data_IF_648340555793
#
_entry.id   IF_648340555793
#
_cell.length_a   1.000
_cell.length_b   1.000
_cell.length_c   1.000
_cell.angle_alpha   90.00
_cell.angle_beta   90.00
_cell.angle_gamma   90.00
#
_symmetry.space_group_name_H-M   'P 1'
#
loop_
_entity.id
_entity.type
_entity.pdbx_description
1 polymer ?
#
# COMPACT_ATOMS: atom_id res chain seq x y z
N UNK A 1 -26.63 21.98 -61.74
CA UNK A 1 -26.59 20.90 -61.31
C UNK A 1 -25.18 19.95 -61.45
N UNK A 2 -24.39 20.18 -60.30
CA UNK A 2 -23.61 19.84 -59.86
C UNK A 2 -23.45 19.31 -58.66
N UNK A 3 -23.33 17.47 -58.21
CA UNK A 3 -23.46 16.74 -57.21
C UNK A 3 -21.55 16.51 -57.17
N UNK A 4 -21.35 16.57 -55.78
CA UNK A 4 -20.05 16.30 -55.62
C UNK A 4 -20.46 15.57 -54.15
N UNK A 5 -19.91 13.89 -54.69
CA UNK A 5 -19.95 13.62 -53.57
C UNK A 5 -18.41 13.51 -53.01
N UNK A 6 -17.78 13.39 -52.15
CA UNK A 6 -16.43 13.73 -51.25
C UNK A 6 -16.37 12.78 -49.96
N UNK A 7 -16.35 11.83 -49.86
CA UNK A 7 -15.35 11.60 -48.64
C UNK A 7 -15.45 11.45 -47.35
N UNK A 8 -16.86 10.14 -46.96
CA UNK A 8 -16.51 9.79 -45.71
C UNK A 8 -15.72 9.18 -45.28
N UNK A 9 -14.58 8.23 -45.49
CA UNK A 9 -13.45 7.84 -45.06
C UNK A 9 -12.24 8.02 -44.23
N UNK A 10 -12.12 9.11 -43.76
CA UNK A 10 -11.53 9.89 -43.31
C UNK A 10 -11.24 10.19 -41.90
N UNK A 11 -12.54 10.23 -41.17
CA UNK A 11 -12.53 9.98 -39.68
C UNK A 11 -12.72 8.76 -38.68
N UNK A 12 -11.98 7.38 -39.37
CA UNK A 12 -11.89 6.16 -39.07
C UNK A 12 -10.58 5.70 -38.33
N UNK A 13 -9.59 6.11 -38.98
CA UNK A 13 -8.13 5.71 -38.38
C UNK A 13 -7.30 5.88 -37.38
N UNK A 14 -8.10 7.06 -36.64
CA UNK A 14 -7.25 7.91 -35.37
C UNK A 14 -7.91 7.22 -34.04
N UNK A 15 -8.95 6.51 -33.74
CA UNK A 15 -9.60 6.19 -32.74
C UNK A 15 -8.82 4.71 -32.02
N UNK A 16 -7.84 3.93 -32.90
CA UNK A 16 -7.30 2.81 -32.39
C UNK A 16 -6.13 2.20 -31.90
N UNK A 17 -5.34 3.54 -31.86
CA UNK A 17 -3.77 3.62 -31.68
C UNK A 17 -3.60 4.22 -30.08
N UNK A 18 -4.60 4.20 -29.25
CA UNK A 18 -4.24 4.97 -27.69
C UNK A 18 -4.50 4.17 -26.44
N UNK A 19 -4.37 2.49 -26.51
CA UNK A 19 -4.18 1.86 -25.10
C UNK A 19 -3.00 1.28 -25.66
N UNK A 20 -2.45 0.59 -24.70
CA UNK A 20 -1.36 0.06 -24.22
C UNK A 20 0.27 0.76 -24.43
N UNK A 21 0.01 1.76 -23.40
CA UNK A 21 0.80 2.14 -23.31
C UNK A 21 1.06 3.04 -21.41
N UNK A 22 0.73 2.11 -20.58
CA UNK A 22 0.55 2.79 -19.11
C UNK A 22 0.53 1.69 -18.62
N UNK A 23 1.18 0.51 -18.13
CA UNK A 23 1.35 -0.53 -16.89
C UNK A 23 2.57 -0.92 -16.52
N UNK A 24 3.95 -0.30 -16.69
CA UNK A 24 5.09 -0.73 -15.71
C UNK A 24 5.53 0.17 -15.03
N UNK A 25 5.42 1.16 -15.18
CA UNK A 25 6.12 2.30 -14.52
C UNK A 25 5.25 2.53 -12.76
N UNK A 26 4.17 2.59 -12.71
CA UNK A 26 3.30 2.41 -11.75
C UNK A 26 4.40 1.39 -10.47
N UNK A 27 3.97 -0.10 -11.14
CA UNK A 27 4.96 -1.32 -10.76
C UNK A 27 6.03 -1.08 -10.03
N UNK A 28 7.17 -0.28 -10.87
CA UNK A 28 8.40 0.07 -10.03
C UNK A 28 7.97 0.83 -9.44
N UNK A 29 7.21 2.13 -9.35
CA UNK A 29 6.92 2.89 -8.33
C UNK A 29 6.80 2.39 -7.07
N UNK A 30 5.38 1.85 -7.31
CA UNK A 30 5.17 0.93 -5.94
C UNK A 30 6.53 0.49 -4.96
N UNK A 31 7.04 -0.80 -6.02
CA UNK A 31 8.50 -1.54 -5.74
C UNK A 31 9.19 -0.24 -5.39
N UNK A 32 9.71 0.74 -5.42
CA UNK A 32 10.62 1.81 -5.28
C UNK A 32 10.02 2.32 -3.74
N UNK A 33 9.08 2.88 -3.77
CA UNK A 33 8.33 3.21 -2.46
C UNK A 33 8.31 2.28 -1.28
N UNK A 34 7.87 0.91 -1.67
CA UNK A 34 8.09 0.14 -0.82
C UNK A 34 9.51 -0.22 -0.23
N UNK A 35 10.63 -0.41 -1.34
CA UNK A 35 12.11 -0.58 -1.17
C UNK A 35 12.62 0.94 -0.51
N UNK A 36 12.19 2.26 -0.27
CA UNK A 36 12.37 3.51 0.37
C UNK A 36 12.06 3.22 1.91
N UNK A 37 10.79 2.48 2.31
CA UNK A 37 10.59 2.02 3.53
C UNK A 37 11.31 0.91 4.01
N UNK A 38 11.43 -0.05 3.23
CA UNK A 38 12.51 -0.93 3.32
C UNK A 38 14.17 -0.71 3.57
N UNK A 39 14.17 0.63 3.50
CA UNK A 39 16.08 1.05 2.89
C UNK A 39 16.38 1.43 4.37
N UNK A 40 15.25 1.75 5.34
CA UNK A 40 15.26 2.18 6.54
C UNK A 40 15.04 0.65 7.62
N UNK A 41 15.20 -0.10 6.97
CA UNK A 41 15.50 -1.58 7.96
C UNK A 41 16.79 -2.06 8.55
N UNK A 42 17.96 -1.27 7.56
CA UNK A 42 19.25 -1.63 8.14
C UNK A 42 19.96 -1.39 8.73
N UNK A 43 19.26 0.07 9.20
CA UNK A 43 19.82 1.06 9.94
C UNK A 43 19.49 1.70 11.32
N UNK A 44 18.62 1.47 12.00
CA UNK A 44 17.85 1.73 13.49
C UNK A 44 16.46 1.27 13.65
N UNK A 45 16.81 -0.55 14.73
CA UNK A 45 16.33 -1.02 16.00
C UNK A 45 16.44 0.55 16.69
N UNK A 46 14.94 1.41 16.36
CA UNK A 46 14.57 1.95 17.47
C UNK A 46 12.85 1.27 17.26
N UNK A 47 12.21 0.52 18.91
CA UNK A 47 11.80 -0.10 18.31
C UNK A 47 10.18 0.70 18.68
N UNK A 48 9.79 1.74 17.73
CA UNK A 48 8.03 1.62 16.79
C UNK A 48 8.21 1.69 15.48
N UNK A 49 7.56 -0.03 15.79
CA UNK A 49 6.63 -0.39 14.95
C UNK A 49 5.09 0.91 14.60
N UNK A 50 5.28 1.60 15.10
CA UNK A 50 4.34 3.17 14.53
C UNK A 50 3.94 3.49 13.20
N UNK A 51 2.29 3.24 12.81
CA UNK A 51 1.98 3.79 11.79
C UNK A 51 2.04 5.50 12.01
N UNK A 52 3.08 5.90 11.61
CA UNK A 52 3.53 7.05 11.74
C UNK A 52 2.91 8.42 10.80
N UNK A 53 2.70 9.09 10.87
CA UNK A 53 1.91 10.39 9.91
C UNK A 53 3.15 9.77 8.94
N UNK A 54 2.72 9.75 7.52
CA UNK A 54 4.22 9.50 6.26
C UNK A 54 4.76 8.45 6.19
N UNK A 55 4.17 7.04 6.65
CA UNK A 55 4.02 6.23 6.46
C UNK A 55 3.11 5.23 5.29
N UNK A 56 3.27 4.30 4.97
CA UNK A 56 2.44 3.55 4.07
C UNK A 56 2.03 2.21 4.97
N UNK A 57 0.68 2.01 5.06
CA UNK A 57 -0.38 1.31 5.71
C UNK A 57 -1.08 0.48 4.99
N UNK A 58 -1.86 -0.55 4.81
CA UNK A 58 -2.45 -1.51 4.24
C UNK A 58 -3.82 -1.25 4.95
N UNK A 59 -5.05 -1.47 4.11
CA UNK A 59 -6.32 -1.83 4.26
C UNK A 59 -6.62 -3.16 4.54
N UNK A 60 -6.94 -3.74 5.58
CA UNK A 60 -7.15 -5.13 5.59
C UNK A 60 -8.41 -5.39 6.11
N UNK A 61 -9.41 -6.35 5.86
CA UNK A 61 -10.54 -6.80 6.19
C UNK A 61 -11.84 -6.01 5.73
N UNK A 62 -11.91 -4.42 5.08
CA UNK A 62 -13.17 -3.76 5.01
C UNK A 62 -12.66 -2.66 4.10
N UNK A 63 -13.06 -3.11 2.75
CA UNK A 63 -13.21 -2.17 1.98
C UNK A 63 -14.04 -0.69 1.68
N UNK A 64 -14.26 0.49 1.99
CA UNK A 64 -14.97 1.23 1.54
C UNK A 64 -15.02 1.70 -0.08
N UNK A 65 -15.90 1.65 -0.65
CA UNK A 65 -16.16 1.88 -1.88
C UNK A 65 -16.39 3.28 -2.12
N UNK A 66 -17.16 3.84 -1.55
CA UNK A 66 -17.62 5.28 -1.54
C UNK A 66 -16.59 5.78 -1.33
N UNK A 67 -15.42 5.74 -0.78
CA UNK A 67 -14.57 6.25 -0.21
C UNK A 67 -13.23 6.43 -0.99
N UNK A 68 -13.10 5.04 -1.97
CA UNK A 68 -12.05 4.98 -2.81
C UNK A 68 -10.73 4.25 -1.90
N UNK A 69 -11.67 3.45 -0.90
CA UNK A 69 -11.00 2.22 0.12
C UNK A 69 -11.35 1.36 -0.19
N UNK A 70 -10.01 0.48 -0.83
CA UNK A 70 -10.20 -0.95 -1.24
C UNK A 70 -8.99 -1.91 -0.27
N UNK A 71 -10.00 -3.07 -0.38
CA UNK A 71 -9.10 -3.82 0.85
C UNK A 71 -7.95 -4.23 -0.13
N UNK A 72 -6.64 -4.89 0.70
CA UNK A 72 -5.18 -5.40 0.51
C UNK A 72 -4.75 -3.88 -0.48
N UNK A 73 -5.35 -3.01 -0.38
CA UNK A 73 -3.92 -1.79 -1.00
C UNK A 73 -3.51 -1.19 -0.05
N UNK A 74 -2.46 -0.59 -0.66
CA UNK A 74 -1.58 0.56 0.36
C UNK A 74 -1.92 1.66 0.56
N UNK A 75 -2.05 2.38 1.30
CA UNK A 75 -2.16 3.93 1.27
C UNK A 75 -1.37 4.57 2.35
N UNK A 76 -1.54 5.62 1.65
CA UNK A 76 -0.18 6.57 2.59
C UNK A 76 -0.97 7.56 3.96
N UNK A 77 -0.55 7.40 4.96
CA UNK A 77 -1.04 8.27 6.13
C UNK A 77 -0.30 9.49 6.29
N UNK A 78 -1.43 10.35 5.70
CA UNK A 78 -1.12 11.74 5.81
C UNK A 78 -1.00 12.43 7.28
N UNK A 79 -1.99 12.25 7.67
CA UNK A 79 -2.40 12.86 9.32
C UNK A 79 -3.23 12.21 9.96
N UNK A 80 -2.78 11.75 11.03
CA UNK A 80 -3.78 11.38 12.62
C UNK A 80 -4.12 12.68 13.75
N UNK A 81 -5.47 12.60 13.60
CA UNK A 81 -5.89 13.25 14.93
C UNK A 81 -7.01 12.99 15.81
N UNK A 82 -6.86 13.32 17.10
CA UNK A 82 -8.51 12.94 17.84
C UNK A 82 -9.58 14.20 17.59
N UNK A 83 -10.64 13.87 17.59
CA UNK A 83 -11.64 14.75 17.49
C UNK A 83 -12.66 14.76 18.23
N UNK A 84 -12.68 15.87 19.04
CA UNK A 84 -13.38 15.57 20.16
C UNK A 84 -14.93 16.85 20.22
N UNK A 85 -15.58 17.02 21.47
CA UNK A 85 -15.95 18.50 21.15
C UNK A 85 -15.73 19.37 23.03
N UNK A 86 -15.42 20.60 22.64
CA UNK A 86 -14.41 21.11 23.00
C UNK A 86 -15.45 22.09 24.48
N UNK A 87 -14.92 22.41 25.60
CA UNK A 87 -15.89 23.19 26.80
C UNK A 87 -16.74 24.23 25.45
N UNK A 88 -15.77 24.84 24.53
CA UNK A 88 -17.21 26.14 23.86
C UNK A 88 -18.17 25.36 23.15
N UNK A 89 -18.58 23.60 23.09
CA UNK A 89 -19.31 23.29 22.09
C UNK A 89 -18.83 23.16 20.59
N UNK A 90 -17.86 23.53 20.55
CA UNK A 90 -17.06 23.24 19.09
C UNK A 90 -16.42 22.07 19.07
N UNK A 91 -16.63 21.60 17.56
CA UNK A 91 -15.09 20.34 17.34
C UNK A 91 -14.12 20.86 17.29
N UNK A 92 -13.22 20.02 18.57
CA UNK A 92 -11.21 20.75 18.29
C UNK A 92 -10.78 19.32 17.71
N UNK A 93 -9.66 19.42 16.89
CA UNK A 93 -8.91 18.49 16.66
C UNK A 93 -7.49 18.96 17.17
N UNK A 94 -7.23 17.60 17.59
CA UNK A 94 -5.41 17.38 18.07
C UNK A 94 -4.61 16.19 17.80
N UNK A 95 -3.82 16.94 16.55
CA UNK A 95 -3.06 16.40 16.00
C UNK A 95 -2.11 15.38 16.26
N UNK A 96 -1.71 14.22 16.08
CA UNK A 96 -1.12 12.73 16.46
C UNK A 96 -0.07 12.69 15.40
N UNK A 97 1.28 12.43 15.54
CA UNK A 97 2.57 11.74 14.79
C UNK A 97 2.17 10.41 14.65
N UNK A 98 1.53 9.61 15.61
CA UNK A 98 1.31 8.13 15.75
C UNK A 98 -0.14 7.66 15.30
N UNK A 99 -0.45 6.82 14.36
CA UNK A 99 -1.70 6.34 14.96
C UNK A 99 -1.67 5.02 16.13
N UNK A 100 -0.79 4.53 16.42
CA UNK A 100 -0.28 3.42 17.17
C UNK A 100 -0.08 4.15 18.60
N UNK A 101 -0.06 5.39 19.18
CA UNK A 101 0.10 5.79 20.38
C UNK A 101 -1.27 5.33 21.27
N UNK A 102 -0.69 4.72 22.80
CA UNK A 102 -1.75 4.11 23.66
C UNK A 102 -2.59 5.17 23.84
N UNK A 103 -3.78 3.95 23.34
CA UNK A 103 -5.45 4.90 23.71
C UNK A 103 -5.63 5.56 25.19
N UNK A 104 -4.84 5.57 26.42
CA UNK A 104 -5.14 5.96 27.46
C UNK A 104 -4.65 7.65 26.89
N UNK A 105 -3.46 8.05 25.80
CA UNK A 105 -3.61 9.86 25.88
C UNK A 105 -4.75 10.19 24.81
N UNK A 106 -5.72 9.57 24.80
CA UNK A 106 -6.83 10.40 24.00
C UNK A 106 -7.70 10.62 25.23
N UNK A 107 -8.12 12.22 25.01
CA UNK A 107 -9.34 12.65 26.05
C UNK A 107 -10.34 12.44 26.03
N UNK A 108 -11.13 12.03 27.13
CA UNK A 108 -12.16 11.67 26.91
C UNK A 108 -13.26 12.19 26.32
N UNK A 109 -14.06 11.69 25.78
CA UNK A 109 -14.87 12.04 24.28
C UNK A 109 -14.30 12.43 23.20
N UNK A 110 -13.20 12.22 22.97
CA UNK A 110 -12.53 12.16 21.41
C UNK A 110 -12.29 10.97 20.71
N UNK A 111 -12.68 11.09 19.56
CA UNK A 111 -12.59 10.09 19.04
C UNK A 111 -11.45 10.55 17.75
N UNK A 112 -10.44 9.29 17.40
CA UNK A 112 -9.09 9.11 16.33
C UNK A 112 -9.70 8.85 15.20
N UNK A 113 -9.22 9.78 14.46
CA UNK A 113 -9.40 9.70 12.98
C UNK A 113 -8.19 9.70 12.25
N UNK A 114 -8.05 8.99 11.09
CA UNK A 114 -6.85 9.16 10.19
C UNK A 114 -7.24 9.48 8.70
N UNK A 115 -5.88 10.19 7.78
CA UNK A 115 -6.10 10.86 6.98
C UNK A 115 -5.66 10.18 5.80
N UNK A 116 -6.53 9.41 4.68
CA UNK A 116 -5.40 8.36 3.99
C UNK A 116 -5.40 8.87 2.36
N UNK A 117 -4.54 8.94 1.86
CA UNK A 117 -4.12 9.11 0.75
C UNK A 117 -3.37 7.99 -0.46
N UNK A 118 -4.09 7.89 -1.77
CA UNK A 118 -3.88 7.14 -2.43
C UNK A 118 -3.56 7.74 -3.82
N UNK A 119 -2.28 7.57 -4.33
CA UNK A 119 -2.55 8.37 -6.25
C UNK A 119 -2.99 7.82 -6.69
N UNK A 120 -3.56 6.44 -6.54
CA UNK A 120 -3.78 5.81 -7.53
C UNK A 120 -5.76 6.40 -7.59
N UNK A 121 -6.56 6.14 -6.13
CA UNK A 121 -7.70 6.40 -5.91
C UNK A 121 -7.94 7.71 -5.52
N UNK A 122 -7.69 8.77 -4.81
CA UNK A 122 -7.28 10.27 -4.77
C UNK A 122 -7.08 11.32 -5.73
N UNK A 123 -6.49 10.68 -6.47
CA UNK A 123 -5.82 11.81 -7.59
C UNK A 123 -6.64 12.40 -8.14
N UNK A 124 -8.45 12.47 -8.02
CA UNK A 124 -9.25 13.34 -8.39
C UNK A 124 -10.12 13.74 -6.89
N UNK A 125 -9.89 13.18 -5.98
CA UNK A 125 -11.11 13.38 -5.02
C UNK A 125 -10.30 13.45 -3.44
N UNK A 126 -9.03 13.55 -3.84
CA UNK A 126 -8.34 13.81 -2.60
C UNK A 126 -8.45 13.02 -1.30
N UNK A 127 -7.30 13.53 -0.11
CA UNK A 127 -7.72 12.09 1.07
C UNK A 127 -8.48 12.26 1.35
N UNK A 128 -8.87 11.14 1.82
CA UNK A 128 -10.20 10.92 2.65
C UNK A 128 -10.04 10.60 4.16
N UNK A 129 -11.08 11.14 4.82
CA UNK A 129 -10.68 11.08 6.41
C UNK A 129 -11.79 9.76 6.90
N UNK A 130 -10.95 9.35 7.80
CA UNK A 130 -11.89 7.48 8.33
C UNK A 130 -11.36 7.37 9.69
N UNK A 131 -12.10 6.46 10.32
CA UNK A 131 -11.75 5.82 11.50
C UNK A 131 -10.98 4.70 11.54
N UNK A 132 -9.94 4.70 12.09
CA UNK A 132 -9.05 3.51 12.30
C UNK A 132 -9.71 2.31 12.70
N UNK A 133 -11.16 2.44 13.67
CA UNK A 133 -11.38 0.87 13.76
C UNK A 133 -12.45 0.79 13.13
N UNK A 134 -13.06 1.66 12.08
CA UNK A 134 -13.79 1.04 10.91
C UNK A 134 -13.00 0.13 9.74
N UNK A 135 -11.81 1.08 9.49
CA UNK A 135 -11.15 0.30 8.77
C UNK A 135 -9.44 -0.33 9.27
N UNK A 136 -9.81 -1.91 9.48
CA UNK A 136 -8.73 -2.50 10.44
C UNK A 136 -6.81 -2.02 9.13
N UNK A 137 -6.38 -1.18 9.76
CA UNK A 137 -4.90 -0.86 9.08
C UNK A 137 -3.91 -1.60 9.91
N UNK A 138 -3.44 -2.34 9.22
CA UNK A 138 -1.83 -2.70 9.82
C UNK A 138 -1.26 -2.20 8.56
N UNK A 139 0.72 -2.63 9.66
CA UNK A 139 1.62 -1.99 8.89
C UNK A 139 1.99 -2.88 7.87
N UNK A 140 2.31 -2.22 6.83
CA UNK A 140 2.85 -3.23 6.00
C UNK A 140 4.22 -3.71 6.28
N UNK A 141 4.89 -3.50 7.06
CA UNK A 141 5.85 -3.84 7.31
C UNK A 141 5.81 -5.39 8.62
N UNK A 142 4.91 -5.74 8.60
CA UNK A 142 4.10 -6.56 10.00
C UNK A 142 3.31 -7.74 8.67
N UNK A 143 2.73 -7.31 7.84
CA UNK A 143 2.52 -8.36 6.74
C UNK A 143 3.32 -9.03 5.61
N UNK A 144 4.64 -7.99 5.79
CA UNK A 144 5.91 -8.58 4.79
C UNK A 144 6.37 -9.27 6.05
N UNK A 145 6.47 -9.21 7.04
CA UNK A 145 7.25 -10.05 7.89
C UNK A 145 6.37 -11.44 8.64
N UNK A 146 5.04 -11.59 8.57
CA UNK A 146 4.28 -12.59 8.48
C UNK A 146 3.85 -13.53 7.21
N UNK A 147 4.22 -12.79 6.22
CA UNK A 147 4.34 -13.15 4.74
C UNK A 147 5.44 -14.21 4.58
N UNK A 148 7.05 -13.48 5.10
CA UNK A 148 7.83 -13.97 4.76
C UNK A 148 8.05 -15.39 5.98
N UNK A 149 7.59 -15.19 7.22
CA UNK A 149 7.57 -16.16 8.29
C UNK A 149 6.93 -17.41 7.47
N UNK A 150 5.78 -17.55 7.28
CA UNK A 150 5.16 -18.81 6.05
C UNK A 150 5.26 -19.06 5.42
N UNK A 151 6.63 -17.89 4.28
CA UNK A 151 7.19 -18.82 3.29
C UNK A 151 8.08 -19.41 3.56
N UNK A 152 8.87 -19.42 4.83
CA UNK A 152 10.08 -20.09 5.10
C UNK A 152 10.16 -21.61 5.11
N UNK A 153 9.19 -22.61 5.98
CA UNK A 153 8.59 -23.99 5.27
C UNK A 153 9.12 -24.53 3.94
N UNK A 154 8.32 -23.71 3.36
CA UNK A 154 8.31 -24.18 2.05
C UNK A 154 10.04 -23.99 0.99
N UNK A 155 10.48 -23.06 1.61
CA UNK A 155 11.81 -22.61 1.00
C UNK A 155 12.39 -23.37 1.81
N UNK A 156 12.91 -23.58 2.90
CA UNK A 156 13.57 -24.14 3.40
C UNK A 156 13.45 -25.87 2.91
N UNK A 157 12.42 -26.44 2.73
CA UNK A 157 12.40 -27.90 2.32
C UNK A 157 12.54 -27.94 0.50
N UNK A 158 12.57 -27.21 -0.52
CA UNK A 158 12.78 -26.98 -1.65
C UNK A 158 14.47 -26.01 -1.83
N UNK A 159 14.98 -25.58 -0.72
CA UNK A 159 16.54 -25.37 -0.52
C UNK A 159 17.38 -26.70 -0.36
N UNK A 160 16.73 -27.38 0.83
CA UNK A 160 17.19 -28.74 1.17
C UNK A 160 16.82 -29.84 -0.09
N UNK A 161 16.01 -29.88 -0.46
CA UNK A 161 15.80 -30.69 -2.12
C UNK A 161 17.20 -29.98 -3.09
N UNK A 162 17.24 -29.15 -3.07
CA UNK A 162 18.08 -28.08 -3.60
C UNK A 162 19.55 -28.83 -3.80
N UNK A 163 20.02 -28.67 -2.46
CA UNK A 163 20.90 -29.64 -1.59
C UNK A 163 21.36 -30.64 -1.58
N UNK A 164 20.33 -31.30 -1.66
CA UNK A 164 20.22 -32.75 -1.71
C UNK A 164 20.91 -33.39 -3.38
N UNK A 165 19.52 -33.26 -3.85
CA UNK A 165 20.60 -33.66 -5.79
C UNK A 165 21.62 -32.74 -6.19
N UNK A 166 21.98 -31.75 -5.53
CA UNK A 166 23.16 -30.71 -5.81
C UNK A 166 24.66 -31.72 -5.47
N UNK A 167 24.44 -32.72 -4.03
CA UNK A 167 25.19 -33.59 -3.18
C UNK A 167 25.47 -34.82 -4.14
N UNK A 168 24.52 -35.04 -4.07
CA UNK A 168 24.09 -36.46 -4.56
C UNK A 168 24.78 -36.25 -6.17
N UNK A 169 24.41 -35.37 -6.86
CA UNK A 169 25.31 -35.32 -8.68
C UNK A 169 26.61 -35.08 -8.56
N UNK A 170 26.89 -34.21 -7.79
CA UNK A 170 28.69 -33.90 -7.30
C UNK A 170 29.18 -34.94 -7.04
N UNK A 171 28.21 -36.24 -5.98
CA UNK A 171 29.43 -37.48 -5.98
C UNK A 171 29.23 -38.51 -7.27
N UNK A 172 28.33 -38.07 -7.90
CA UNK A 172 27.79 -39.33 -8.97
C UNK A 172 28.75 -38.62 -10.21
N UNK A 173 28.60 -37.71 -10.32
CA UNK A 173 29.69 -36.95 -11.64
C UNK A 173 30.94 -36.19 -11.40
N UNK A 174 31.51 -36.25 -10.45
CA UNK A 174 32.80 -35.74 -10.11
C UNK A 174 32.71 -33.89 -10.44
N UNK A 175 31.88 -33.17 -10.28
CA UNK A 175 31.77 -31.52 -10.97
C UNK A 175 31.22 -30.82 -10.48
N UNK A 176 32.04 -29.65 -10.20
CA UNK A 176 31.40 -28.46 -9.60
C UNK A 176 30.01 -27.93 -10.83
N UNK A 177 29.35 -27.55 -11.04
CA UNK A 177 28.34 -26.47 -11.89
C UNK A 177 29.50 -25.23 -12.28
#
# INVERSE_FOLDING_TARGET
SNINTIDDDYERSNTAKMEETENDDDRAGGLRKLMESFSGIVGNSDGDDGMRVGSTVVVSGLSLPNLGIEDWQSYELVSVYDQGIGDNGLPVKIYRQDLNEARQTIPNGYKRYCTLYSERYHKKSGPVVVSPDEIQLVSVKDEVKDSLLMALPVFGFWTALAVSFSNLYNERYGGNF
#
